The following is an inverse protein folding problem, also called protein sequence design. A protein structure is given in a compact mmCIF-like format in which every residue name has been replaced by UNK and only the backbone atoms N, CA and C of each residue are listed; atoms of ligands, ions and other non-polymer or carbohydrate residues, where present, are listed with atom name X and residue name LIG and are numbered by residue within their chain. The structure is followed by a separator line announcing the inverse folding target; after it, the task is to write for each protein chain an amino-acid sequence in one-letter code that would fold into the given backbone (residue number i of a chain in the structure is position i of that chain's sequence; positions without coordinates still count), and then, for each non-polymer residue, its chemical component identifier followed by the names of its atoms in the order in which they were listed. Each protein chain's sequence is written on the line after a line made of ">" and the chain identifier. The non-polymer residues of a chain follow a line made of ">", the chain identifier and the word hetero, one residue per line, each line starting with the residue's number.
data_IF_137698325524
#
_entry.id   IF_137698325524
#
_cell.length_a   1.000
_cell.length_b   1.000
_cell.length_c   1.000
_cell.angle_alpha   90.00
_cell.angle_beta   90.00
_cell.angle_gamma   90.00
#
_symmetry.space_group_name_H-M   'P 1'
#
loop_
_entity.id
_entity.type
_entity.pdbx_description
1 polymer ?
#
# COMPACT_ATOMS: atom_id res chain seq x y z
N UNK A 1 75.18 -7.14 -6.54
CA UNK A 1 73.40 -8.44 -6.77
C UNK A 1 73.15 -7.98 -5.18
N UNK A 2 72.33 -7.19 -5.11
CA UNK A 2 71.98 -6.85 -3.77
C UNK A 2 70.79 -7.20 -3.21
N UNK A 3 70.55 -8.37 -3.20
CA UNK A 3 68.73 -8.38 -2.76
C UNK A 3 68.59 -10.08 -2.03
N UNK A 4 69.38 -10.73 -1.52
CA UNK A 4 69.98 -12.45 -0.79
C UNK A 4 68.65 -11.79 0.63
N UNK A 5 68.65 -10.45 1.00
CA UNK A 5 67.50 -10.38 2.47
C UNK A 5 66.36 -10.27 1.99
N UNK A 6 65.77 -9.79 0.76
CA UNK A 6 64.11 -9.68 0.12
C UNK A 6 63.99 -11.14 0.01
N UNK A 7 64.71 -11.69 -0.31
CA UNK A 7 64.21 -13.12 -0.86
C UNK A 7 63.84 -14.19 0.22
N UNK A 8 64.80 -14.11 1.24
CA UNK A 8 64.42 -14.64 2.75
C UNK A 8 63.07 -13.90 3.45
N UNK A 9 63.08 -12.85 3.38
CA UNK A 9 62.27 -12.22 4.02
C UNK A 9 60.80 -12.39 3.35
N UNK A 10 60.65 -12.50 1.82
CA UNK A 10 59.89 -12.82 0.95
C UNK A 10 59.22 -14.39 1.18
N UNK A 11 60.32 -15.34 1.55
CA UNK A 11 60.03 -16.90 2.04
C UNK A 11 59.62 -17.11 3.44
N UNK A 12 60.17 -16.29 4.17
CA UNK A 12 59.43 -16.73 5.60
C UNK A 12 58.10 -15.87 5.72
N UNK A 13 57.62 -14.93 5.14
CA UNK A 13 55.92 -14.95 4.74
C UNK A 13 55.16 -15.67 3.64
N UNK A 14 55.46 -15.55 2.78
CA UNK A 14 55.03 -16.24 1.68
C UNK A 14 54.58 -18.25 2.36
N UNK A 15 55.62 -18.68 2.46
CA UNK A 15 55.36 -19.99 3.03
C UNK A 15 54.37 -20.50 3.78
N UNK A 16 54.37 -19.31 4.94
CA UNK A 16 53.23 -19.82 6.29
C UNK A 16 51.82 -19.22 5.32
N UNK A 17 51.73 -18.32 4.59
CA UNK A 17 50.86 -17.80 4.30
C UNK A 17 50.26 -18.93 2.78
N UNK A 18 51.21 -19.63 2.21
CA UNK A 18 50.99 -20.44 1.36
C UNK A 18 50.13 -21.78 2.62
N UNK A 19 50.92 -21.91 3.51
CA UNK A 19 50.13 -22.63 4.32
C UNK A 19 49.09 -22.87 5.19
N UNK A 20 48.25 -21.53 5.35
CA UNK A 20 47.05 -21.38 6.15
C UNK A 20 46.12 -20.83 4.58
N UNK A 21 46.51 -20.72 3.17
CA UNK A 21 45.76 -20.49 2.22
C UNK A 21 45.32 -22.27 2.14
N UNK A 22 46.32 -23.17 2.25
CA UNK A 22 46.00 -24.49 1.52
C UNK A 22 45.22 -25.06 2.98
N UNK A 23 45.63 -24.42 4.18
CA UNK A 23 44.48 -25.25 5.32
C UNK A 23 43.06 -24.83 5.11
N UNK A 24 42.75 -23.48 4.60
CA UNK A 24 41.41 -23.14 4.42
C UNK A 24 40.67 -23.71 3.42
N UNK A 25 41.40 -24.17 2.33
CA UNK A 25 40.58 -24.53 1.09
C UNK A 25 40.39 -26.45 1.56
N UNK A 26 41.19 -27.08 2.33
CA UNK A 26 41.00 -28.35 2.99
C UNK A 26 39.82 -28.03 3.48
N UNK A 27 39.69 -27.30 5.05
CA UNK A 27 38.48 -27.12 5.44
C UNK A 27 37.42 -26.60 4.89
N UNK A 28 37.39 -25.81 4.00
CA UNK A 28 36.16 -25.46 2.89
C UNK A 28 35.55 -26.80 2.05
N UNK A 29 36.45 -27.47 1.71
CA UNK A 29 36.26 -29.16 0.91
C UNK A 29 35.69 -30.05 2.10
N UNK A 30 36.14 -30.11 3.23
CA UNK A 30 35.69 -31.60 4.12
C UNK A 30 34.36 -30.90 4.49
N UNK A 31 34.05 -29.38 4.77
CA UNK A 31 32.86 -28.91 5.38
C UNK A 31 31.60 -29.17 4.10
N UNK A 32 31.73 -28.82 3.23
CA UNK A 32 31.48 -29.02 2.06
C UNK A 32 30.84 -30.65 1.89
N UNK A 33 31.88 -31.77 1.94
CA UNK A 33 31.27 -33.16 2.28
C UNK A 33 30.90 -33.56 3.20
N UNK A 34 30.82 -33.07 4.54
CA UNK A 34 30.14 -33.47 5.34
C UNK A 34 28.68 -33.34 5.07
N UNK A 35 28.33 -31.78 4.57
CA UNK A 35 26.86 -31.64 4.15
C UNK A 35 26.09 -32.30 3.24
N UNK A 36 27.02 -32.64 1.67
CA UNK A 36 26.43 -33.73 1.50
C UNK A 36 26.58 -34.66 1.64
N UNK A 37 27.22 -35.13 2.31
CA UNK A 37 27.04 -36.15 2.96
C UNK A 37 25.80 -36.59 3.83
N UNK A 38 25.55 -35.58 4.75
CA UNK A 38 24.03 -35.23 5.73
C UNK A 38 23.06 -35.34 4.73
N UNK A 39 22.92 -34.37 3.59
CA UNK A 39 22.03 -34.63 2.77
C UNK A 39 21.42 -36.02 2.30
N UNK A 40 22.48 -36.48 2.10
CA UNK A 40 22.59 -38.35 1.24
C UNK A 40 21.63 -39.46 2.63
N UNK A 41 22.39 -38.77 3.54
CA UNK A 41 22.03 -39.48 4.82
C UNK A 41 20.45 -39.20 5.43
N UNK A 42 20.29 -37.79 5.23
CA UNK A 42 18.63 -37.75 5.26
C UNK A 42 17.41 -38.13 4.21
N UNK A 43 17.95 -38.56 2.90
CA UNK A 43 17.22 -38.51 1.90
C UNK A 43 17.07 -40.34 1.86
N UNK A 44 18.30 -40.84 2.13
CA UNK A 44 17.90 -42.25 2.87
C UNK A 44 17.41 -42.76 4.19
N UNK A 45 17.32 -41.87 5.55
CA UNK A 45 16.62 -41.97 6.13
C UNK A 45 15.23 -41.88 6.10
N UNK A 46 15.00 -40.79 4.95
CA UNK A 46 13.55 -40.90 4.50
C UNK A 46 12.93 -41.90 3.61
N UNK A 47 13.70 -42.54 3.30
CA UNK A 47 13.20 -43.42 2.25
C UNK A 47 13.09 -45.30 3.09
N UNK A 48 14.32 -45.01 4.01
CA UNK A 48 14.06 -45.97 4.71
C UNK A 48 12.61 -45.89 5.86
N UNK A 49 12.67 -44.82 6.60
CA UNK A 49 11.03 -44.32 7.46
C UNK A 49 10.25 -44.67 6.53
N UNK A 50 9.80 -44.51 4.93
CA UNK A 50 8.54 -44.31 4.48
C UNK A 50 8.80 -46.33 4.53
N UNK A 51 9.46 -47.36 4.55
CA UNK A 51 9.39 -48.59 4.63
C UNK A 51 8.97 -49.15 5.99
N UNK A 52 9.02 -48.57 7.03
CA UNK A 52 8.82 -48.78 8.25
C UNK A 52 7.38 -48.82 8.61
N UNK A 53 6.69 -50.12 8.68
CA UNK A 53 5.31 -49.64 9.08
C UNK A 53 5.14 -48.89 10.78
N UNK A 54 4.68 -47.75 10.97
CA UNK A 54 4.55 -47.39 12.10
C UNK A 54 5.17 -45.82 12.04
N UNK A 55 6.09 -45.67 11.25
CA UNK A 55 6.91 -44.29 11.22
C UNK A 55 5.95 -43.54 9.80
N UNK A 56 5.63 -44.29 9.09
CA UNK A 56 5.26 -43.74 7.41
C UNK A 56 4.08 -42.85 7.82
N UNK A 57 3.23 -42.54 9.01
CA UNK A 57 2.47 -41.85 9.06
C UNK A 57 2.84 -40.21 9.46
N UNK A 58 4.43 -39.86 10.08
CA UNK A 58 4.78 -38.87 10.42
C UNK A 58 5.92 -38.13 9.03
N UNK A 59 5.82 -38.70 8.36
CA UNK A 59 6.83 -38.36 7.03
C UNK A 59 5.93 -37.52 5.99
N UNK A 60 5.50 -36.55 5.83
CA UNK A 60 5.25 -36.08 4.91
C UNK A 60 5.11 -36.44 3.70
N UNK A 61 4.30 -36.87 3.06
CA UNK A 61 4.05 -37.11 1.64
C UNK A 61 4.87 -36.15 0.70
N UNK A 62 5.94 -36.63 -0.66
CA UNK A 62 6.24 -35.76 -1.70
C UNK A 62 5.40 -35.57 -2.12
N UNK A 63 4.42 -34.42 -1.86
CA UNK A 63 3.25 -33.79 -2.92
C UNK A 63 4.50 -33.53 -4.00
N UNK A 64 3.73 -34.04 -5.11
CA UNK A 64 4.35 -33.73 -6.39
C UNK A 64 4.11 -32.24 -7.12
N UNK A 65 5.34 -31.56 -7.79
CA UNK A 65 4.98 -30.47 -8.26
C UNK A 65 4.14 -30.20 -9.00
N UNK A 66 3.57 -31.03 -9.44
CA UNK A 66 1.98 -30.75 -9.90
C UNK A 66 1.23 -30.71 -9.38
N UNK A 67 0.87 -31.76 -8.17
CA UNK A 67 -0.14 -31.53 -7.19
C UNK A 67 -0.02 -30.13 -6.37
N UNK A 68 1.50 -29.83 -6.06
CA UNK A 68 1.81 -28.39 -5.09
C UNK A 68 0.97 -26.98 -6.36
N UNK A 69 1.60 -27.36 -7.49
CA UNK A 69 1.01 -26.45 -8.25
C UNK A 69 -0.81 -26.07 -8.71
N UNK A 70 -1.64 -27.26 -8.90
CA UNK A 70 -2.92 -27.34 -8.85
C UNK A 70 -3.74 -26.75 -7.37
N UNK A 71 -2.92 -27.01 -6.00
CA UNK A 71 -2.96 -26.21 -4.85
C UNK A 71 -2.91 -25.46 -4.40
N UNK A 72 -1.69 -24.61 -5.47
CA UNK A 72 -1.80 -23.13 -5.05
C UNK A 72 -3.11 -22.32 -6.15
N UNK A 73 -2.89 -22.84 -7.31
CA UNK A 73 -3.96 -22.61 -8.07
C UNK A 73 -5.51 -22.46 -7.27
N UNK A 74 -5.77 -23.61 -6.14
CA UNK A 74 -7.32 -23.51 -5.78
C UNK A 74 -7.11 -22.71 -5.08
N UNK A 75 -5.91 -22.45 -4.14
CA UNK A 75 -5.45 -21.86 -3.14
C UNK A 75 -5.76 -19.72 -3.56
N UNK A 76 -5.21 -19.78 -4.72
CA UNK A 76 -5.37 -18.67 -5.45
C UNK A 76 -6.88 -17.98 -5.74
N UNK A 77 -7.21 -18.79 -6.54
CA UNK A 77 -9.09 -18.91 -6.44
C UNK A 77 -9.85 -18.89 -5.30
N UNK A 78 -9.69 -19.81 -4.22
CA UNK A 78 -9.92 -18.99 -2.99
C UNK A 78 -10.11 -17.44 -2.27
N UNK A 79 -8.59 -17.11 -2.50
CA UNK A 79 -8.02 -16.33 -1.90
C UNK A 79 -9.08 -14.98 -2.41
N UNK A 80 -8.91 -15.00 -4.17
CA UNK A 80 -9.98 -14.38 -4.81
C UNK A 80 -11.13 -13.78 -4.20
N UNK A 81 -12.02 -15.16 -4.15
CA UNK A 81 -13.25 -15.70 -3.78
C UNK A 81 -13.00 -14.42 -2.64
N UNK A 82 -12.23 -15.21 -1.69
CA UNK A 82 -12.99 -14.14 0.04
C UNK A 82 -12.57 -12.82 -0.41
N UNK A 83 -11.39 -12.48 -1.07
CA UNK A 83 -11.32 -11.08 -1.27
C UNK A 83 -12.27 -10.02 -1.58
N UNK A 84 -13.58 -10.63 -3.08
CA UNK A 84 -14.29 -10.24 -3.24
C UNK A 84 -15.65 -10.09 -2.60
N UNK A 85 -15.65 -11.17 -1.73
CA UNK A 85 -16.77 -11.31 -0.32
C UNK A 85 -16.40 -10.39 0.43
N UNK A 86 -15.46 -9.99 1.07
CA UNK A 86 -14.96 -8.66 2.05
C UNK A 86 -15.00 -7.25 1.29
N UNK A 87 -14.41 -7.46 0.19
CA UNK A 87 -15.10 -6.33 -0.76
C UNK A 87 -16.10 -5.84 -0.98
N UNK A 88 -16.99 -6.49 -0.70
CA UNK A 88 -18.53 -6.59 -0.95
C UNK A 88 -19.25 -6.15 0.22
N UNK A 89 -18.67 -6.78 1.09
CA UNK A 89 -19.26 -6.65 2.74
C UNK A 89 -18.43 -5.28 3.34
N UNK A 90 -17.52 -5.09 2.60
CA UNK A 90 -17.20 -3.44 3.11
C UNK A 90 -17.84 -2.33 2.14
N UNK A 91 -18.40 -2.58 1.11
CA UNK A 91 -18.97 -1.49 -0.08
C UNK A 91 -20.56 -1.58 0.59
N UNK A 92 -21.21 -2.77 0.77
CA UNK A 92 -22.59 -2.56 1.69
C UNK A 92 -22.26 -1.87 3.13
N UNK A 93 -21.41 -1.73 4.10
CA UNK A 93 -21.27 -1.17 4.99
C UNK A 93 -20.80 0.19 5.15
N UNK A 94 -19.93 1.18 3.83
CA UNK A 94 -20.24 2.14 3.43
C UNK A 94 -20.98 2.55 2.67
N UNK A 95 -21.59 2.19 2.47
CA UNK A 95 -22.87 2.56 2.06
C UNK A 95 -24.31 2.91 2.58
N UNK A 96 -24.68 2.34 3.98
CA UNK A 96 -25.18 1.95 4.97
C UNK A 96 -24.85 2.75 5.78
N UNK A 97 -23.32 2.98 6.09
CA UNK A 97 -22.58 4.33 6.61
C UNK A 97 -22.67 5.74 6.11
N UNK A 98 -22.85 6.09 4.80
CA UNK A 98 -23.14 7.51 4.19
C UNK A 98 -24.39 8.41 4.51
N UNK A 99 -24.33 9.21 5.12
CA UNK A 99 -25.20 10.27 5.34
C UNK A 99 -25.70 10.55 4.74
N UNK A 100 -27.38 10.56 4.97
CA UNK A 100 -28.67 10.54 4.10
C UNK A 100 -29.10 11.86 3.82
N UNK A 101 -28.38 12.75 4.70
CA UNK A 101 -28.80 13.85 4.48
C UNK A 101 -27.66 15.29 5.06
N UNK A 102 -27.86 16.71 4.10
CA UNK A 102 -27.07 17.28 4.59
C UNK A 102 -26.67 17.81 6.13
N UNK A 103 -27.89 17.43 7.26
CA UNK A 103 -27.74 17.97 8.22
C UNK A 103 -26.56 16.34 8.62
N UNK A 104 -27.01 15.01 8.50
CA UNK A 104 -26.39 14.47 9.07
C UNK A 104 -24.78 14.48 9.01
N UNK A 105 -24.60 14.55 7.41
CA UNK A 105 -22.98 14.93 6.60
C UNK A 105 -22.44 16.51 7.64
N UNK A 106 -23.01 17.34 7.52
CA UNK A 106 -22.10 18.48 8.95
C UNK A 106 -22.22 18.11 9.99
N UNK A 107 -23.31 17.42 10.60
CA UNK A 107 -23.10 16.73 12.22
C UNK A 107 -21.55 15.62 12.13
N UNK A 108 -21.53 15.07 11.48
CA UNK A 108 -20.19 14.12 11.08
C UNK A 108 -19.01 14.90 11.09
N UNK A 109 -18.97 16.09 10.41
CA UNK A 109 -18.05 16.72 9.91
C UNK A 109 -17.68 17.55 11.51
N UNK A 110 -18.63 18.13 12.15
CA UNK A 110 -18.32 18.98 13.23
C UNK A 110 -17.87 17.48 14.46
N UNK A 111 -18.39 16.48 14.71
CA UNK A 111 -18.06 15.39 15.24
C UNK A 111 -16.21 14.75 15.28
N UNK A 112 -15.89 14.96 14.00
CA UNK A 112 -14.31 14.63 12.93
C UNK A 112 -13.74 16.05 13.50
N UNK A 113 -14.33 17.08 13.67
CA UNK A 113 -13.72 18.19 13.71
C UNK A 113 -13.57 18.47 15.42
N UNK A 114 -14.30 18.35 16.13
CA UNK A 114 -13.90 18.14 17.82
C UNK A 114 -13.15 16.79 18.31
N UNK A 115 -13.05 15.54 17.29
CA UNK A 115 -12.28 14.54 17.49
C UNK A 115 -10.65 14.87 16.65
N UNK A 116 -10.55 15.91 15.83
CA UNK A 116 -9.16 16.54 15.58
C UNK A 116 -8.94 17.53 16.63
N UNK A 117 -9.44 18.63 17.56
CA UNK A 117 -9.17 19.60 18.60
C UNK A 117 -8.43 18.68 19.60
N UNK A 118 -9.81 17.06 20.30
CA UNK A 118 -8.63 16.52 21.33
C UNK A 118 -7.62 16.12 20.82
N UNK A 119 -7.39 15.07 19.75
CA UNK A 119 -5.78 14.73 19.22
C UNK A 119 -4.86 16.17 19.01
N UNK A 120 -4.95 17.33 18.56
CA UNK A 120 -4.36 18.29 19.09
C UNK A 120 -4.03 18.42 20.43
N UNK A 121 -4.84 18.89 21.50
CA UNK A 121 -4.75 18.41 22.64
C UNK A 121 -3.93 17.57 23.47
N UNK A 122 -4.43 16.38 22.96
CA UNK A 122 -3.58 15.40 23.14
C UNK A 122 -1.82 15.03 22.87
N UNK A 123 -1.68 15.67 21.66
CA UNK A 123 -0.09 15.90 21.26
C UNK A 123 0.59 17.05 22.40
N UNK A 124 -0.12 18.13 22.64
CA UNK A 124 0.54 19.42 23.32
C UNK A 124 0.90 18.63 24.98
N UNK A 125 -0.15 17.63 24.86
CA UNK A 125 0.11 17.44 26.34
C UNK A 125 1.31 16.08 26.31
N UNK A 126 1.08 15.17 25.93
CA UNK A 126 2.26 14.46 25.26
C UNK A 126 3.54 15.01 25.20
N UNK A 127 3.88 16.19 24.62
CA UNK A 127 4.64 16.80 24.29
C UNK A 127 4.85 17.71 25.58
N UNK A 128 4.80 18.35 26.62
CA UNK A 128 4.66 19.08 27.71
C UNK A 128 5.42 18.09 28.63
N UNK A 129 4.39 16.78 28.88
CA UNK A 129 4.61 15.42 29.24
C UNK A 129 6.38 14.85 29.25
N UNK A 130 6.40 14.92 27.77
CA UNK A 130 8.20 14.66 27.46
C UNK A 130 9.06 15.22 27.97
N UNK A 131 8.78 16.75 27.94
CA UNK A 131 9.72 17.81 28.26
C UNK A 131 10.09 17.89 29.78
N UNK A 132 8.66 17.21 30.68
CA UNK A 132 8.89 17.67 31.86
C UNK A 132 10.07 16.34 32.57
N UNK A 133 9.87 14.83 32.15
CA UNK A 133 10.37 14.16 32.29
C UNK A 133 11.71 13.33 31.46
N UNK A 134 12.30 14.34 30.97
CA UNK A 134 13.37 14.40 29.64
C UNK A 134 13.35 12.98 28.98
N UNK A 135 11.89 12.58 28.83
CA UNK A 135 11.84 10.84 28.08
C UNK A 135 10.20 10.86 27.73
N UNK A 136 9.50 9.59 27.27
CA UNK A 136 8.47 9.32 26.91
C UNK A 136 7.97 10.27 25.28
N UNK A 137 9.28 10.18 24.67
CA UNK A 137 9.02 10.25 23.48
C UNK A 137 8.03 9.52 22.11
N UNK A 138 8.24 8.29 22.73
CA UNK A 138 7.41 6.94 21.97
C UNK A 138 5.77 8.13 21.78
N UNK A 139 5.44 8.31 23.13
CA UNK A 139 3.64 8.72 23.09
C UNK A 139 3.75 10.06 22.75
N UNK A 140 4.83 10.84 22.08
CA UNK A 140 4.68 11.97 21.41
C UNK A 140 4.25 11.35 20.17
N UNK A 141 4.80 10.13 19.99
CA UNK A 141 4.62 9.98 17.97
C UNK A 141 3.68 9.49 17.97
N UNK A 142 2.69 8.35 18.68
CA UNK A 142 1.36 7.83 18.64
C UNK A 142 0.81 9.01 19.10
N UNK A 143 0.67 10.03 19.64
CA UNK A 143 -0.57 11.00 19.59
C UNK A 143 -0.15 11.81 18.00
N UNK A 144 0.82 12.01 17.80
CA UNK A 144 0.88 12.42 16.43
C UNK A 144 0.47 11.87 14.94
N UNK A 145 0.54 10.37 15.05
CA UNK A 145 -0.13 10.00 14.55
C UNK A 145 -1.37 9.62 14.72
N UNK A 146 -2.06 9.46 15.83
CA UNK A 146 -3.53 9.92 15.89
C UNK A 146 -4.26 10.78 15.48
N UNK A 147 -3.22 11.90 15.60
CA UNK A 147 -3.57 13.67 15.06
C UNK A 147 -3.48 13.18 13.66
N UNK A 148 -2.87 12.95 12.92
CA UNK A 148 -2.92 12.40 11.20
C UNK A 148 -4.20 11.78 10.71
N UNK A 149 -4.50 10.66 11.81
CA UNK A 149 -6.30 9.68 11.21
C UNK A 149 -6.75 10.81 11.64
N UNK A 150 -6.66 11.79 12.74
CA UNK A 150 -8.38 12.44 13.08
C UNK A 150 -8.19 14.00 11.86
N UNK A 151 -7.20 13.95 10.78
CA UNK A 151 -7.26 15.01 10.28
C UNK A 151 -7.44 14.39 8.80
N UNK A 152 -7.17 13.04 8.74
CA UNK A 152 -7.62 12.61 7.35
C UNK A 152 -9.35 12.26 7.96
N UNK A 153 -10.23 11.91 9.06
CA UNK A 153 -11.10 11.53 9.11
C UNK A 153 -12.18 13.24 8.62
N UNK A 154 -11.60 14.21 8.99
CA UNK A 154 -12.19 15.24 8.49
C UNK A 154 -12.14 15.69 7.43
N UNK A 155 -11.18 15.45 6.51
CA UNK A 155 -10.74 15.24 4.98
C UNK A 155 -12.13 14.49 4.52
N UNK A 156 -12.16 13.04 5.07
CA UNK A 156 -13.08 12.78 4.13
C UNK A 156 -14.49 12.98 4.67
N UNK A 157 -14.70 13.51 5.88
CA UNK A 157 -16.39 14.26 6.29
C UNK A 157 -16.25 15.37 5.55
N UNK A 158 -15.50 16.36 5.40
CA UNK A 158 -15.52 17.40 4.46
C UNK A 158 -16.20 16.87 2.41
N UNK A 159 -14.90 15.79 2.70
CA UNK A 159 -15.76 15.46 0.99
C UNK A 159 -17.31 14.86 0.63
N UNK A 160 -17.54 14.19 1.87
CA UNK A 160 -18.79 13.58 1.99
C UNK A 160 -20.20 14.80 2.08
N UNK A 161 -19.70 15.71 3.09
CA UNK A 161 -20.70 16.85 2.92
C UNK A 161 -20.67 17.89 1.92
N UNK A 162 -19.46 17.75 1.22
CA UNK A 162 -19.79 18.89 -0.51
C UNK A 162 -20.41 17.70 -0.96
N UNK A 163 -20.30 16.33 -1.05
CA UNK A 163 -20.68 15.50 -1.97
C UNK A 163 -22.54 15.35 -1.80
N UNK A 164 -23.07 15.28 -0.53
CA UNK A 164 -24.31 15.40 0.04
C UNK A 164 -25.04 16.85 -0.34
N UNK A 165 -24.62 17.69 -0.37
CA UNK A 165 -24.71 19.09 -0.72
C UNK A 165 -25.02 19.54 -2.21
N UNK A 166 -24.04 18.76 -2.81
CA UNK A 166 -23.85 19.00 -4.38
C UNK A 166 -25.34 17.67 -4.96
N UNK A 167 -25.76 16.60 -4.50
CA UNK A 167 -26.60 15.67 -4.76
C UNK A 167 -27.81 16.47 -4.13
N UNK A 168 -28.25 17.11 -3.73
CA UNK A 168 -29.27 17.51 -2.25
C UNK A 168 -29.38 18.85 -3.51
N UNK A 169 -28.52 19.86 -4.17
CA UNK A 169 -28.97 20.52 -5.05
C UNK A 169 -29.07 20.33 -6.17
N UNK A 170 -28.80 18.91 -6.06
CA UNK A 170 -29.34 18.79 -8.11
C UNK A 170 -30.41 18.36 -8.30
N UNK A 171 -30.95 17.55 -6.95
CA UNK A 171 -32.60 16.80 -6.54
C UNK A 171 -33.06 18.40 -6.60
N UNK A 172 -32.84 19.22 -5.96
CA UNK A 172 -34.04 20.44 -5.71
C UNK A 172 -34.48 21.02 -7.32
N UNK A 173 -33.17 21.09 -7.95
CA UNK A 173 -33.53 21.38 -9.64
C UNK A 173 -34.47 20.59 -10.34
N UNK A 174 -34.12 19.49 -10.16
CA UNK A 174 -35.18 18.53 -10.76
C UNK A 174 -36.77 18.64 -10.58
N UNK A 175 -36.16 18.91 -8.91
CA UNK A 175 -37.66 18.70 -8.37
C UNK A 175 -38.93 20.37 -8.57
N UNK A 176 -37.76 21.67 -9.77
CA UNK A 176 -38.66 22.39 -9.83
C UNK A 176 -38.62 22.61 -11.52
N UNK A 177 -38.91 21.45 -12.41
CA UNK A 177 -39.26 21.22 -13.13
C UNK A 177 -38.45 21.97 -14.25
N UNK A 178 -36.94 22.65 -14.06
CA UNK A 178 -35.67 22.99 -14.51
C UNK A 178 -35.69 22.05 -15.72
N UNK A 179 -35.94 21.67 -16.30
CA UNK A 179 -35.65 20.37 -17.50
C UNK A 179 -34.41 20.67 -18.14
N UNK A 180 -34.35 21.52 -18.42
CA UNK A 180 -33.09 22.08 -18.60
C UNK A 180 -32.16 23.39 -18.32
N UNK A 181 -31.55 22.40 -16.86
CA UNK A 181 -30.49 23.17 -16.32
C UNK A 181 -29.13 22.42 -17.35
N UNK A 182 -28.54 23.29 -18.42
CA UNK A 182 -27.65 22.24 -19.21
C UNK A 182 -26.15 21.70 -18.57
N UNK A 183 -26.20 20.08 -18.41
CA UNK A 183 -25.58 19.15 -17.97
C UNK A 183 -24.26 20.02 -18.08
N UNK A 184 -24.02 20.66 -19.09
CA UNK A 184 -22.72 21.28 -19.64
C UNK A 184 -22.24 22.65 -18.72
N UNK A 185 -23.18 23.01 -18.01
CA UNK A 185 -22.47 23.82 -17.01
C UNK A 185 -22.44 23.38 -15.26
N UNK A 186 -23.23 22.32 -15.11
CA UNK A 186 -22.32 21.56 -13.61
C UNK A 186 -21.54 20.66 -14.04
N UNK A 187 -21.12 20.28 -15.34
CA UNK A 187 -20.07 19.42 -15.67
C UNK A 187 -18.72 20.36 -15.74
N UNK A 188 -18.61 21.88 -15.95
CA UNK A 188 -17.84 22.91 -16.68
C UNK A 188 -17.93 22.98 -15.15
N UNK A 189 -18.40 23.33 -14.31
CA UNK A 189 -18.14 23.95 -12.66
C UNK A 189 -17.45 23.05 -11.88
N UNK A 190 -17.71 21.66 -12.29
CA UNK A 190 -17.06 20.23 -11.41
C UNK A 190 -15.81 20.30 -12.27
N UNK A 191 -15.52 20.22 -13.14
CA UNK A 191 -14.01 19.72 -13.98
C UNK A 191 -13.59 21.39 -13.74
N UNK A 192 -13.74 22.99 -13.22
CA UNK A 192 -12.70 23.84 -13.10
C UNK A 192 -12.39 23.72 -11.35
N UNK A 193 -13.12 22.96 -11.18
CA UNK A 193 -13.07 22.90 -9.55
C UNK A 193 -12.14 21.84 -9.39
N UNK A 194 -12.10 20.90 -9.69
CA UNK A 194 -11.20 19.85 -9.84
C UNK A 194 -9.72 20.09 -10.40
N UNK A 195 -9.55 20.38 -11.35
CA UNK A 195 -8.38 20.81 -11.99
C UNK A 195 -7.94 21.99 -11.15
N UNK A 196 -8.75 23.21 -10.29
CA UNK A 196 -7.94 24.04 -9.49
C UNK A 196 -7.56 23.17 -8.25
N UNK A 197 -7.91 22.11 -7.88
CA UNK A 197 -7.89 21.74 -6.18
C UNK A 197 -6.82 20.06 -6.84
N UNK A 198 -6.31 19.84 -8.14
CA UNK A 198 -5.41 18.82 -8.17
C UNK A 198 -4.60 19.95 -8.52
N UNK A 199 -4.07 21.07 -9.12
CA UNK A 199 -3.18 22.03 -9.22
C UNK A 199 -2.67 22.51 -7.87
N UNK A 200 -3.86 22.97 -7.65
CA UNK A 200 -3.48 23.32 -5.64
C UNK A 200 -2.47 22.06 -4.75
N UNK A 201 -3.22 20.92 -4.59
CA UNK A 201 -2.68 19.55 -4.28
C UNK A 201 -1.14 19.79 -5.32
N UNK A 202 -1.37 19.48 -6.36
CA UNK A 202 0.01 19.71 -6.74
C UNK A 202 1.34 20.30 -6.84
N UNK A 203 0.60 21.59 -6.29
CA UNK A 203 1.47 22.74 -5.89
C UNK A 203 1.79 22.28 -4.72
N UNK A 204 0.93 22.29 -3.78
CA UNK A 204 1.41 21.92 -2.25
C UNK A 204 2.41 20.90 -2.11
N UNK A 205 2.22 19.81 -2.68
CA UNK A 205 3.25 18.92 -2.68
C UNK A 205 4.41 19.09 -3.54
N UNK A 206 4.53 20.12 -4.50
CA UNK A 206 5.93 20.31 -5.21
C UNK A 206 6.57 21.05 -4.38
N UNK A 207 5.97 22.04 -3.32
CA UNK A 207 6.50 23.22 -1.93
C UNK A 207 7.15 22.39 -1.23
N UNK A 208 6.45 20.66 -0.80
CA UNK A 208 6.59 20.64 0.15
C UNK A 208 7.83 19.54 -0.39
N UNK A 209 7.97 18.86 -1.80
CA UNK A 209 9.33 18.15 -2.00
C UNK A 209 10.64 19.17 -2.21
N UNK A 210 10.27 20.35 -3.01
CA UNK A 210 11.16 21.50 -2.72
C UNK A 210 12.36 21.71 -1.59
N UNK A 211 11.06 21.95 -0.50
CA UNK A 211 11.72 22.02 0.88
C UNK A 211 12.61 20.60 1.73
N UNK A 212 11.93 19.04 0.84
CA UNK A 212 12.71 18.28 1.33
C UNK A 212 13.87 18.04 0.42
N UNK A 213 14.00 18.33 -0.71
CA UNK A 213 15.46 17.95 -1.12
C UNK A 213 15.38 18.28 -2.60
N UNK A 214 16.26 19.90 -2.40
CA UNK A 214 16.56 20.46 -3.60
C UNK A 214 17.40 19.74 -4.87
N UNK A 215 17.74 18.46 -4.77
CA UNK A 215 18.35 18.02 -5.72
C UNK A 215 17.39 16.54 -6.77
N UNK A 216 16.13 16.42 -6.08
CA UNK A 216 15.57 15.58 -6.99
C UNK A 216 14.85 15.78 -8.13
N UNK A 217 15.56 15.47 -9.33
CA UNK A 217 14.97 15.50 -10.53
C UNK A 217 13.96 15.06 -10.78
N UNK A 218 13.13 15.92 -11.90
CA UNK A 218 11.67 15.45 -12.53
C UNK A 218 11.58 14.11 -12.75
N UNK A 219 10.73 12.82 -12.22
CA UNK A 219 9.97 12.10 -12.57
C UNK A 219 8.48 12.25 -11.84
N UNK A 220 7.71 12.75 -12.76
CA UNK A 220 6.36 12.63 -12.44
C UNK A 220 5.66 11.15 -12.73
N UNK A 221 5.69 10.43 -11.76
CA UNK A 221 4.87 9.16 -11.83
C UNK A 221 3.64 9.87 -11.30
N UNK A 222 2.47 9.30 -12.45
CA UNK A 222 1.25 9.66 -12.36
C UNK A 222 0.81 8.43 -11.25
N UNK A 223 0.14 8.56 -10.40
CA UNK A 223 -0.47 7.97 -9.51
C UNK A 223 -1.76 7.11 -9.78
N UNK A 224 -1.25 5.31 -9.82
CA UNK A 224 -2.64 4.80 -10.31
C UNK A 224 -4.32 4.74 -9.63
N UNK A 225 -4.11 5.60 -8.60
CA UNK A 225 -5.71 5.64 -7.50
C UNK A 225 -6.58 6.33 -8.28
N UNK A 226 -5.85 8.13 -8.78
CA UNK A 226 -6.46 8.83 -9.17
C UNK A 226 -7.42 8.32 -10.80
N UNK A 227 -6.98 7.29 -11.48
CA UNK A 227 -7.21 6.96 -13.24
C UNK A 227 -8.27 5.65 -12.78
N UNK A 228 -8.50 5.07 -11.29
CA UNK A 228 -9.82 4.24 -11.02
C UNK A 228 -10.55 4.76 -10.21
N UNK A 229 -10.74 5.94 -10.14
CA UNK A 229 -11.84 7.02 -9.52
C UNK A 229 -12.27 7.82 -11.04
N UNK A 230 -11.47 8.01 -12.17
CA UNK A 230 -12.03 8.48 -13.31
C UNK A 230 -12.83 7.05 -13.97
N UNK A 231 -12.38 6.31 -13.89
CA UNK A 231 -13.01 5.57 -14.91
C UNK A 231 -14.49 4.89 -13.83
N UNK A 232 -14.49 4.93 -12.56
CA UNK A 232 -15.82 4.62 -12.10
C UNK A 232 -16.98 6.05 -12.11
N UNK A 233 -16.27 7.21 -12.18
CA UNK A 233 -17.06 8.16 -12.64
C UNK A 233 -17.79 8.10 -13.84
N UNK A 234 -16.85 7.77 -14.65
CA UNK A 234 -16.83 7.10 -16.11
C UNK A 234 -18.31 6.41 -16.75
N UNK A 235 -18.29 5.52 -15.47
CA UNK A 235 -18.77 4.26 -15.34
C UNK A 235 -20.25 4.33 -14.84
N UNK A 236 -20.29 5.31 -14.12
CA UNK A 236 -21.59 6.12 -13.41
C UNK A 236 -23.24 6.36 -14.48
N UNK A 237 -21.85 7.21 -14.85
CA UNK A 237 -22.29 8.48 -16.06
C UNK A 237 -22.68 7.84 -17.41
N UNK A 238 -22.29 6.62 -17.46
CA UNK A 238 -22.83 5.86 -18.32
C UNK A 238 -24.17 4.94 -18.61
N UNK A 239 -23.98 4.60 -16.96
CA UNK A 239 -25.08 3.84 -16.29
C UNK A 239 -26.47 4.20 -16.11
N UNK A 240 -26.31 6.34 -16.06
CA UNK A 240 -27.54 7.05 -15.81
C UNK A 240 -27.70 7.49 -17.09
N UNK A 241 -27.29 6.99 -18.42
CA UNK A 241 -27.57 7.37 -19.33
C UNK A 241 -26.93 9.16 -19.68
N UNK A 242 -26.53 9.58 -18.87
CA UNK A 242 -26.09 11.17 -19.57
C UNK A 242 -24.62 10.68 -20.68
N UNK A 243 -24.69 9.99 -21.11
CA UNK A 243 -23.68 9.84 -22.45
C UNK A 243 -24.29 9.76 -23.11
N UNK A 244 -25.48 10.45 -23.99
CA UNK A 244 -26.11 10.43 -25.23
C UNK A 244 -25.05 9.50 -26.48
N UNK A 245 -24.29 8.43 -26.52
CA UNK A 245 -23.83 8.14 -27.94
C UNK A 245 -24.62 8.35 -29.22
N UNK A 246 -25.41 9.39 -30.01
CA UNK A 246 -25.86 9.76 -30.69
C UNK A 246 -24.31 9.60 -31.96
N UNK A 247 -24.94 8.32 -32.89
CA UNK A 247 -23.76 8.71 -34.01
C UNK A 247 -24.53 9.62 -35.05
N UNK A 248 -23.54 10.61 -35.08
CA UNK A 248 -23.74 11.57 -36.10
C UNK A 248 -23.45 11.27 -37.49
N UNK A 249 -24.93 10.64 -38.08
CA UNK A 249 -25.15 11.15 -39.33
C UNK A 249 -24.39 12.12 -40.32
N UNK A 250 -23.69 11.78 -41.03
CA UNK A 250 -23.31 12.68 -42.29
C UNK A 250 -24.38 13.06 -43.04
N UNK A 251 -24.27 14.28 -43.01
CA UNK A 251 -25.15 14.86 -44.07
C UNK A 251 -24.38 15.11 -45.33
N UNK A 252 -25.05 14.29 -46.51
CA UNK A 252 -24.73 14.92 -48.05
C UNK A 252 -25.93 14.74 -48.56
#
# INVERSE_FOLDING_TARGET
>A
MPYPFLVWAAALFLVPALGMAMGVVWIATFVGFAFAACMILLETVKVLARMTPGIRDFVPDDVSPQEVAAKRLEAEEHASRVAAEIEAEIEEVATALAPSCPQEAQALLVEAQEALKVAEGNVALAEESAKEQSGGWMAVCEARDQLREAAARVADAEMMTRATQAVHSANHWKRIGAEEVPSQMLLRRFASLDISRTAAAAAATAEDCKAANPFASDTTQIDPTAMTWFAKLQSICSQNGLLDETPHETLV
#
